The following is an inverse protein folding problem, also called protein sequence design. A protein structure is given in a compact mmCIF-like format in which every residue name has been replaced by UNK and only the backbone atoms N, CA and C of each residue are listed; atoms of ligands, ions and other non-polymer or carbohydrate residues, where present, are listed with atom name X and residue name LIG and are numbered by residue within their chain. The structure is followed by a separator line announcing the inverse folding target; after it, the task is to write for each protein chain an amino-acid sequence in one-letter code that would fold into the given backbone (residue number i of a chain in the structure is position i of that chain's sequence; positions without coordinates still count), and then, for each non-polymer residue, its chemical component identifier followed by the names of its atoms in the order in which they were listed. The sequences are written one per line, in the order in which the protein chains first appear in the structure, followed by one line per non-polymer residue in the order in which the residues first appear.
data_IF_384735048083
#
_entry.id   IF_384735048083
#
_cell.length_a   1.000
_cell.length_b   1.000
_cell.length_c   1.000
_cell.angle_alpha   90.00
_cell.angle_beta   90.00
_cell.angle_gamma   90.00
#
_symmetry.space_group_name_H-M   'P 1'
#
loop_
_entity.id
_entity.type
_entity.pdbx_description
1 polymer ?
#
# COMPACT_ATOMS: atom_id res chain seq x y z
N UNK A 1 -1.53 -22.63 2.13
CA UNK A 1 -0.50 -21.53 3.29
C UNK A 1 0.96 -22.30 2.42
N UNK A 2 1.99 -21.17 2.46
CA UNK A 2 3.25 -21.28 1.82
C UNK A 2 4.33 -21.23 3.07
N UNK A 3 5.07 -22.43 3.64
CA UNK A 3 5.73 -22.18 4.72
C UNK A 3 6.83 -21.74 4.15
N UNK A 4 7.79 -21.11 4.62
CA UNK A 4 9.14 -20.43 4.17
C UNK A 4 10.22 -20.16 5.74
N UNK A 5 10.72 -21.09 5.54
CA UNK A 5 12.21 -21.01 6.26
C UNK A 5 13.26 -20.45 5.96
N UNK A 6 13.59 -19.06 6.41
CA UNK A 6 14.92 -18.43 5.62
C UNK A 6 15.31 -16.90 6.77
N UNK A 7 16.58 -16.54 6.63
CA UNK A 7 16.69 -15.10 7.19
C UNK A 7 15.85 -13.75 6.72
N UNK A 8 15.13 -13.34 7.32
CA UNK A 8 14.46 -11.92 6.56
C UNK A 8 14.91 -11.09 8.07
N UNK A 9 14.81 -9.76 6.98
CA UNK A 9 14.42 -8.21 8.15
C UNK A 9 13.14 -8.48 9.17
N UNK A 10 13.68 -8.66 10.15
CA UNK A 10 12.79 -8.81 11.10
C UNK A 10 12.48 -8.69 12.53
N UNK A 11 11.48 -7.57 12.88
CA UNK A 11 11.06 -6.87 13.92
C UNK A 11 9.87 -7.61 14.95
N UNK A 12 9.99 -7.71 16.33
CA UNK A 12 8.84 -7.67 17.03
C UNK A 12 8.82 -6.26 18.23
N UNK A 13 7.92 -5.49 17.50
CA UNK A 13 7.73 -4.35 17.80
C UNK A 13 6.94 -3.79 18.98
N UNK A 14 7.56 -3.19 19.92
CA UNK A 14 6.69 -3.04 21.14
C UNK A 14 5.94 -2.37 21.53
N UNK A 15 6.43 -1.11 20.61
CA UNK A 15 5.30 0.26 20.69
C UNK A 15 4.59 0.35 19.65
N UNK A 16 4.66 -0.36 18.84
CA UNK A 16 3.36 -0.49 17.84
C UNK A 16 2.63 -2.46 18.12
N UNK A 17 2.89 -2.57 19.12
CA UNK A 17 2.33 -3.88 19.41
C UNK A 17 2.24 -4.93 18.17
N UNK A 18 3.12 -4.90 17.01
CA UNK A 18 3.35 -5.68 15.85
C UNK A 18 4.58 -6.29 15.59
N UNK A 19 4.12 -7.31 14.65
CA UNK A 19 5.39 -8.06 14.24
C UNK A 19 5.56 -7.41 12.60
N UNK A 20 6.93 -7.46 12.01
CA UNK A 20 7.26 -6.64 10.96
C UNK A 20 8.14 -7.86 10.60
N UNK A 21 8.12 -7.89 8.77
CA UNK A 21 8.67 -8.97 8.01
C UNK A 21 9.25 -8.21 7.04
N UNK A 22 10.42 -8.16 6.74
CA UNK A 22 10.68 -7.67 5.16
C UNK A 22 11.04 -8.84 4.08
N UNK A 23 10.81 -9.12 3.01
CA UNK A 23 10.89 -10.20 2.14
C UNK A 23 10.97 -9.81 0.90
N UNK A 24 12.91 -9.75 0.90
CA UNK A 24 13.07 -8.90 -0.94
C UNK A 24 12.28 -9.71 -2.09
N UNK A 25 12.32 -9.12 -2.99
CA UNK A 25 11.94 -9.52 -4.02
C UNK A 25 12.69 -9.96 -4.76
N UNK A 26 13.27 -10.59 -6.16
CA UNK A 26 14.43 -10.85 -7.11
C UNK A 26 14.80 -9.49 -7.07
N UNK A 27 16.50 -9.73 -6.89
CA UNK A 27 17.38 -8.48 -7.65
C UNK A 27 17.45 -7.00 -6.90
N UNK A 28 16.84 -7.78 -5.52
CA UNK A 28 17.13 -6.90 -4.06
C UNK A 28 16.97 -5.42 -4.13
N UNK A 29 16.35 -4.90 -5.00
CA UNK A 29 16.05 -3.25 -5.01
C UNK A 29 14.63 -3.32 -4.23
N UNK A 30 14.04 -4.20 -4.29
CA UNK A 30 12.30 -4.01 -3.94
C UNK A 30 12.31 -5.60 -2.35
N UNK A 31 11.34 -4.88 -1.41
CA UNK A 31 10.60 -5.84 -1.09
C UNK A 31 9.24 -5.28 -0.33
N UNK A 32 8.47 -6.78 0.25
CA UNK A 32 7.39 -6.99 0.82
C UNK A 32 7.50 -6.83 2.21
N UNK A 33 7.09 -5.90 2.40
CA UNK A 33 7.26 -5.32 4.08
C UNK A 33 5.66 -5.69 4.67
N UNK A 34 5.33 -7.14 5.56
CA UNK A 34 4.58 -7.37 6.34
C UNK A 34 4.38 -6.60 7.47
N UNK A 35 3.26 -5.95 7.89
CA UNK A 35 3.06 -5.88 9.43
C UNK A 35 1.76 -6.26 9.80
N UNK A 36 1.99 -7.12 11.18
CA UNK A 36 0.89 -8.00 11.69
C UNK A 36 0.57 -7.52 12.92
N UNK A 37 -0.55 -7.26 13.36
CA UNK A 37 -0.33 -6.88 14.91
C UNK A 37 -0.46 -8.11 16.02
N UNK A 38 -0.12 -7.81 17.20
CA UNK A 38 -0.11 -9.23 17.76
C UNK A 38 -1.40 -9.71 18.23
N UNK A 39 -2.44 -8.82 18.54
CA UNK A 39 -3.61 -8.63 19.31
C UNK A 39 -4.70 -9.02 17.53
N UNK A 40 -5.70 -10.02 17.96
CA UNK A 40 -6.28 -10.36 16.62
C UNK A 40 -7.31 -9.22 16.27
N UNK A 41 -7.54 -8.20 16.92
CA UNK A 41 -8.35 -7.07 16.58
C UNK A 41 -7.20 -5.75 16.75
N UNK A 42 -6.43 -5.78 16.39
CA UNK A 42 -5.38 -5.12 16.95
C UNK A 42 -4.80 -3.93 15.67
N UNK A 43 -5.58 -4.48 13.97
CA UNK A 43 -5.60 -3.42 12.78
C UNK A 43 -5.84 -1.81 13.17
N UNK A 44 -7.23 -2.04 13.98
CA UNK A 44 -8.16 -0.84 13.59
C UNK A 44 -6.92 0.48 14.26
N UNK A 45 -6.38 -0.34 15.69
CA UNK A 45 -5.67 0.19 16.60
C UNK A 45 -4.47 0.74 16.20
N UNK A 46 -3.53 -0.05 15.26
CA UNK A 46 -2.23 0.10 14.47
C UNK A 46 -2.29 1.26 13.68
N UNK A 47 -4.29 1.44 12.67
CA UNK A 47 -4.33 1.95 11.30
C UNK A 47 -4.19 3.30 12.23
N UNK A 48 -4.90 3.63 13.26
CA UNK A 48 -5.16 4.90 13.88
C UNK A 48 -3.64 5.29 14.45
N UNK A 49 -2.55 4.50 15.34
CA UNK A 49 -1.56 5.27 15.73
C UNK A 49 -1.13 5.83 14.81
N UNK A 50 -0.59 5.22 13.25
CA UNK A 50 0.35 5.35 11.77
C UNK A 50 -0.80 6.54 11.62
N UNK A 51 -1.90 6.77 11.58
CA UNK A 51 -2.33 8.28 11.30
C UNK A 51 -2.60 9.65 12.14
N UNK A 52 -1.72 9.02 13.34
CA UNK A 52 -1.75 10.01 14.12
C UNK A 52 0.32 10.47 14.04
N UNK A 53 1.21 9.31 13.63
CA UNK A 53 2.37 9.13 14.14
C UNK A 53 2.94 8.51 13.10
N UNK A 54 2.69 8.55 11.69
CA UNK A 54 3.29 8.04 10.70
C UNK A 54 5.02 7.82 10.61
N UNK A 55 5.95 7.90 11.18
CA UNK A 55 7.19 8.30 11.68
C UNK A 55 7.55 6.89 12.44
N UNK A 56 6.51 6.57 12.87
CA UNK A 56 6.61 4.88 13.84
C UNK A 56 6.68 4.03 13.06
N UNK A 57 6.59 3.79 12.40
CA UNK A 57 6.49 2.62 11.20
C UNK A 57 8.31 3.03 10.49
N UNK A 58 8.73 4.29 9.99
CA UNK A 58 9.81 4.02 10.08
C UNK A 58 11.22 3.97 10.80
N UNK A 59 10.52 4.20 12.48
CA UNK A 59 10.76 3.94 13.07
C UNK A 59 11.12 2.23 13.40
N UNK A 60 10.26 1.21 12.80
CA UNK A 60 9.81 0.13 13.47
C UNK A 60 10.74 -1.01 12.87
N UNK A 61 10.85 0.18 10.89
CA UNK A 61 12.13 -0.72 9.82
C UNK A 61 12.90 -0.73 10.20
N UNK A 62 13.84 0.88 11.19
CA UNK A 62 14.87 0.65 11.47
C UNK A 62 15.09 -0.40 12.37
N UNK A 63 14.34 -0.46 13.40
CA UNK A 63 14.93 -1.78 14.30
C UNK A 63 14.83 -3.13 13.90
N UNK A 64 14.86 -3.32 12.43
CA UNK A 64 15.14 -4.54 11.83
C UNK A 64 16.09 -5.25 11.78
N UNK A 65 16.03 -6.16 12.33
CA UNK A 65 17.32 -7.05 12.08
C UNK A 65 16.96 -8.38 11.57
N UNK A 66 18.79 -9.08 10.82
CA UNK A 66 18.00 -10.34 9.76
C UNK A 66 18.22 -11.09 11.63
N UNK A 67 16.98 -12.15 10.64
CA UNK A 67 16.78 -13.20 11.67
C UNK A 67 16.24 -14.49 11.23
N UNK A 68 16.57 -15.91 11.20
CA UNK A 68 16.08 -16.83 10.75
C UNK A 68 14.41 -17.28 11.11
N UNK A 69 13.88 -16.90 10.60
CA UNK A 69 11.96 -17.09 11.27
C UNK A 69 11.55 -18.14 10.05
N UNK A 70 10.71 -18.52 10.24
CA UNK A 70 9.17 -19.46 10.00
C UNK A 70 8.14 -18.67 9.89
N UNK A 71 7.77 -18.23 8.40
CA UNK A 71 6.87 -17.50 8.39
C UNK A 71 5.86 -18.76 7.15
N UNK A 72 4.85 -18.70 7.63
CA UNK A 72 3.66 -19.31 7.32
C UNK A 72 2.73 -17.87 6.38
N UNK A 73 3.00 -17.75 5.18
CA UNK A 73 1.90 -16.87 4.39
C UNK A 73 0.97 -17.71 3.41
N UNK A 74 -0.42 -16.93 3.41
CA UNK A 74 -1.53 -17.19 2.92
C UNK A 74 -1.33 -16.89 1.14
N UNK A 75 -1.69 -17.78 0.40
CA UNK A 75 -1.68 -16.90 -0.80
C UNK A 75 -2.94 -16.34 -1.11
N UNK A 76 -3.17 -15.25 -1.93
CA UNK A 76 -4.12 -14.58 -2.08
C UNK A 76 -4.08 -13.33 -3.29
N UNK A 77 -5.31 -12.66 -3.43
CA UNK A 77 -5.71 -11.88 -4.65
C UNK A 77 -6.44 -11.07 -4.05
N UNK A 78 -5.97 -9.72 -4.02
CA UNK A 78 -6.75 -8.57 -3.82
C UNK A 78 -7.33 -7.73 -4.80
N UNK A 79 -8.25 -8.00 -5.65
CA UNK A 79 -8.90 -6.80 -6.71
C UNK A 79 -9.09 -5.78 -5.94
N UNK A 80 -9.08 -4.34 -6.27
CA UNK A 80 -9.30 -3.19 -6.02
C UNK A 80 -9.74 -2.11 -7.34
N UNK A 81 -10.79 -2.11 -7.44
CA UNK A 81 -12.01 -0.65 -8.09
C UNK A 81 -11.85 0.34 -7.36
N UNK A 82 -11.04 1.33 -7.54
CA UNK A 82 -11.45 2.80 -6.78
C UNK A 82 -11.56 3.77 -7.69
N UNK A 83 -13.02 4.64 -7.57
CA UNK A 83 -13.38 5.92 -7.68
C UNK A 83 -12.69 6.92 -7.27
N UNK A 84 -11.47 7.44 -8.24
CA UNK A 84 -10.45 8.70 -7.66
C UNK A 84 -11.37 9.80 -7.53
N UNK A 85 -12.26 10.23 -8.12
CA UNK A 85 -12.89 11.40 -8.37
C UNK A 85 -12.92 12.05 -6.76
N UNK A 86 -14.22 11.15 -6.12
CA UNK A 86 -14.67 11.00 -4.97
C UNK A 86 -13.03 11.48 -3.65
N UNK A 87 -12.30 10.61 -3.79
CA UNK A 87 -11.25 10.89 -3.09
C UNK A 87 -10.67 11.98 -3.39
N UNK A 88 -10.00 12.18 -4.43
CA UNK A 88 -9.31 13.65 -5.13
C UNK A 88 -9.71 14.52 -4.46
N UNK A 89 -11.38 14.83 -5.05
CA UNK A 89 -12.17 16.10 -4.34
C UNK A 89 -11.66 16.20 -3.21
N UNK A 90 -11.49 15.27 -1.97
CA UNK A 90 -11.77 15.29 -0.62
C UNK A 90 -10.06 15.79 -0.01
N UNK A 91 -9.27 15.33 -0.96
CA UNK A 91 -7.90 15.97 -0.35
C UNK A 91 -7.91 17.26 -1.61
N UNK A 92 -8.30 18.29 -2.00
CA UNK A 92 -8.41 19.34 -2.87
C UNK A 92 -8.17 19.18 -4.40
N UNK A 93 -8.16 18.08 -4.96
CA UNK A 93 -7.99 18.04 -6.29
C UNK A 93 -9.63 18.35 -6.86
N UNK A 94 -10.06 19.54 -6.75
CA UNK A 94 -11.49 19.67 -7.25
C UNK A 94 -11.90 20.45 -8.64
N UNK A 95 -10.57 20.96 -9.02
CA UNK A 95 -10.74 22.09 -10.49
C UNK A 95 -11.09 21.15 -12.06
N UNK A 96 -9.87 20.06 -11.46
CA UNK A 96 -9.90 19.19 -13.03
C UNK A 96 -11.19 18.51 -13.53
N UNK A 97 -11.67 18.56 -12.44
CA UNK A 97 -13.48 17.73 -11.99
C UNK A 97 -14.01 19.00 -12.53
N UNK A 98 -14.25 19.92 -12.75
CA UNK A 98 -15.48 21.38 -12.65
C UNK A 98 -15.53 21.59 -14.37
N UNK A 99 -16.69 21.27 -14.56
CA UNK A 99 -16.66 21.35 -16.45
C UNK A 99 -16.27 23.25 -16.56
N UNK A 100 -16.97 24.45 -15.74
CA UNK A 100 -16.55 25.82 -15.77
C UNK A 100 -14.90 26.16 -15.76
N UNK A 101 -14.21 25.51 -14.87
CA UNK A 101 -13.13 25.41 -14.26
C UNK A 101 -11.70 24.57 -14.62
N UNK A 102 -12.24 23.42 -15.08
CA UNK A 102 -11.18 22.36 -15.14
C UNK A 102 -9.65 22.82 -15.49
N UNK A 103 -9.41 23.94 -15.47
CA UNK A 103 -8.27 24.77 -16.07
C UNK A 103 -7.02 23.73 -17.01
N UNK A 104 -7.31 22.94 -18.09
CA UNK A 104 -6.98 21.87 -18.74
C UNK A 104 -6.20 22.61 -20.21
N UNK A 105 -6.55 24.32 -20.26
CA UNK A 105 -5.94 24.52 -21.56
C UNK A 105 -4.84 24.38 -21.72
N UNK A 106 -4.14 23.94 -21.22
CA UNK A 106 -2.36 23.60 -21.51
C UNK A 106 -2.69 22.31 -22.23
N UNK A 107 -3.33 21.14 -21.87
CA UNK A 107 -3.59 20.25 -22.80
C UNK A 107 -4.12 20.16 -24.05
N UNK A 108 -5.15 20.54 -23.42
CA UNK A 108 -6.49 21.06 -25.22
C UNK A 108 -7.14 22.30 -24.93
N UNK A 109 -6.77 22.68 -26.36
CA UNK A 109 -7.55 24.34 -27.10
C UNK A 109 -8.66 24.50 -26.90
N UNK A 110 -9.24 23.38 -26.25
CA UNK A 110 -11.15 23.82 -26.02
C UNK A 110 -10.95 24.13 -24.53
N UNK A 111 -12.43 25.39 -24.21
CA UNK A 111 -12.41 25.71 -22.93
C UNK A 111 -13.25 24.75 -22.71
N UNK A 112 -13.55 24.08 -23.03
CA UNK A 112 -15.20 23.49 -22.43
C UNK A 112 -14.47 21.53 -21.88
N UNK A 113 -13.24 21.66 -21.61
CA UNK A 113 -12.90 19.77 -21.41
C UNK A 113 -12.71 20.00 -19.82
N UNK A 114 -13.48 19.00 -19.60
CA UNK A 114 -12.75 18.45 -17.59
C UNK A 114 -12.74 16.69 -17.63
N UNK A 115 -12.51 16.68 -16.88
CA UNK A 115 -12.16 15.23 -15.81
C UNK A 115 -13.29 14.51 -15.79
N UNK A 116 -14.19 14.02 -16.36
CA UNK A 116 -15.41 12.79 -15.70
C UNK A 116 -15.61 12.48 -14.91
N UNK A 117 -14.48 11.45 -15.05
CA UNK A 117 -14.45 10.46 -14.08
C UNK A 117 -12.69 10.09 -14.01
N UNK A 118 -12.07 9.68 -13.34
CA UNK A 118 -11.01 8.75 -12.68
C UNK A 118 -10.89 7.86 -12.28
N UNK A 119 -10.66 6.37 -12.43
CA UNK A 119 -11.09 4.99 -12.02
C UNK A 119 -9.07 4.74 -11.68
N UNK A 120 -8.64 3.78 -10.37
CA UNK A 120 -7.93 2.86 -10.50
C UNK A 120 -8.41 2.05 -10.50
N UNK A 121 -7.87 0.76 -11.11
CA UNK A 121 -7.53 -0.83 -10.52
C UNK A 121 -6.20 -1.32 -10.33
N UNK A 122 -6.51 -1.55 -9.15
CA UNK A 122 -5.24 -2.37 -8.98
C UNK A 122 -5.48 -3.82 -8.67
N UNK A 123 -4.48 -4.47 -8.83
CA UNK A 123 -4.50 -6.41 -8.44
C UNK A 123 -3.30 -6.12 -8.00
N UNK A 124 -3.34 -7.42 -6.61
CA UNK A 124 -1.82 -7.69 -6.01
C UNK A 124 -2.27 -8.92 -5.69
N UNK A 125 -1.66 -9.84 -6.67
CA UNK A 125 -1.68 -11.56 -6.25
C UNK A 125 0.04 -11.95 -5.84
N UNK A 126 -0.52 -12.81 -4.71
CA UNK A 126 0.67 -13.60 -3.71
C UNK A 126 0.66 -14.74 -4.19
N UNK A 127 1.60 -15.15 -4.08
CA UNK A 127 1.70 -16.45 -4.64
C UNK A 127 3.38 -17.31 -4.44
N UNK A 128 3.72 -18.24 -4.57
CA UNK A 128 4.67 -19.13 -4.31
C UNK A 128 6.21 -19.10 -4.96
N UNK A 129 5.84 -17.87 -5.89
CA UNK A 129 7.09 -17.42 -6.95
C UNK A 129 7.85 -16.27 -6.37
N UNK A 130 6.38 -15.08 -6.03
CA UNK A 130 6.62 -13.76 -5.51
C UNK A 130 5.11 -13.26 -5.71
N UNK A 131 5.29 -11.95 -5.58
CA UNK A 131 4.02 -11.17 -6.40
C UNK A 131 4.06 -10.72 -7.08
N UNK A 132 2.90 -10.58 -7.72
CA UNK A 132 2.71 -9.97 -9.01
C UNK A 132 2.10 -8.82 -8.93
N UNK A 133 1.85 -7.96 -9.05
CA UNK A 133 1.29 -6.43 -9.16
C UNK A 133 0.82 -5.62 -10.99
N UNK A 134 -0.35 -5.90 -11.24
CA UNK A 134 -0.88 -5.05 -12.38
C UNK A 134 -1.60 -4.19 -12.23
N UNK A 135 -1.60 -3.33 -12.49
CA UNK A 135 -2.11 -1.86 -12.80
C UNK A 135 -2.80 -1.55 -14.04
N UNK A 136 -4.33 -1.29 -13.90
CA UNK A 136 -4.93 -1.24 -15.46
C UNK A 136 -5.50 0.31 -14.72
N UNK A 137 -4.95 1.53 -15.77
CA UNK A 137 -5.61 2.57 -15.98
C UNK A 137 -6.69 2.75 -17.13
N UNK A 138 -7.96 3.45 -16.94
CA UNK A 138 -9.30 3.28 -17.91
C UNK A 138 -9.94 4.61 -17.42
#
# INVERSE_FOLDING_TARGET
MMPITREFNFTDCKFLNTKLVMIPYVGGKTSFLIVVPNAINGLKVLLAQLKLAPELLNKAIDEMKPKKEDIVMPKFKIESKMDLRNMLEKVGVKRIFNKYESGLSGMVKDKKVFVSKATLKAIIEVNEFGTEATAVSG
#
